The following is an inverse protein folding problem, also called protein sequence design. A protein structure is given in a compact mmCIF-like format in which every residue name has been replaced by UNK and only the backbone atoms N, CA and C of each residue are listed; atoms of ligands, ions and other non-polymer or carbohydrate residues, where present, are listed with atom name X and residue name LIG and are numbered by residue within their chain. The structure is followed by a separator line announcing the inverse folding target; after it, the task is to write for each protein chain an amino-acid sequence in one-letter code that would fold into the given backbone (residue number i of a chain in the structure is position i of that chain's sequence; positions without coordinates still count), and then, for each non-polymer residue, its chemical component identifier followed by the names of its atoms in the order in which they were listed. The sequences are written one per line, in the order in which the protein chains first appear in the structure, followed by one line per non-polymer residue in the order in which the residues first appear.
data_IF_865276061953
#
_entry.id   IF_865276061953
#
_cell.length_a   1.000
_cell.length_b   1.000
_cell.length_c   1.000
_cell.angle_alpha   90.00
_cell.angle_beta   90.00
_cell.angle_gamma   90.00
#
_symmetry.space_group_name_H-M   'P 1'
#
loop_
_entity.id
_entity.type
_entity.pdbx_description
1 polymer ?
#
# COMPACT_ATOMS: atom_id res chain seq x y z
N UNK A 1 -4.21 -73.31 59.90
CA UNK A 1 -4.05 -72.14 61.00
C UNK A 1 -4.35 -70.91 59.64
N UNK A 2 -5.14 -69.75 59.61
CA UNK A 2 -5.36 -68.90 59.19
C UNK A 2 -4.58 -67.74 59.45
N UNK A 3 -3.97 -66.66 58.56
CA UNK A 3 -4.99 -65.04 58.59
C UNK A 3 -5.08 -64.67 57.45
N UNK A 4 -6.01 -63.81 57.34
CA UNK A 4 -6.51 -62.31 57.56
C UNK A 4 -5.93 -61.51 56.06
N UNK A 5 -5.92 -60.28 55.50
CA UNK A 5 -7.45 -59.26 55.49
C UNK A 5 -7.44 -59.24 54.03
N UNK A 6 -8.45 -58.21 54.04
CA UNK A 6 -8.73 -56.86 53.39
C UNK A 6 -8.17 -56.36 52.03
N UNK A 7 -8.95 -56.49 50.93
CA UNK A 7 -10.01 -55.41 50.77
C UNK A 7 -9.38 -54.25 49.88
N UNK A 8 -9.21 -54.11 48.44
CA UNK A 8 -9.89 -52.18 47.96
C UNK A 8 -10.41 -53.07 46.59
N UNK A 9 -11.45 -52.63 46.62
CA UNK A 9 -12.10 -52.19 45.15
C UNK A 9 -11.50 -50.84 44.50
N UNK A 10 -10.82 -50.93 43.17
CA UNK A 10 -11.18 -49.63 42.38
C UNK A 10 -11.69 -50.00 41.05
N UNK A 11 -12.65 -49.21 40.47
CA UNK A 11 -13.26 -49.99 38.97
C UNK A 11 -12.12 -48.70 37.97
N UNK A 12 -12.37 -49.66 36.25
CA UNK A 12 -12.73 -48.86 35.16
C UNK A 12 -11.77 -47.80 35.19
N UNK A 13 -10.65 -47.60 34.36
CA UNK A 13 -9.90 -47.20 33.67
C UNK A 13 -10.55 -46.70 32.20
N UNK A 14 -11.16 -45.97 32.10
CA UNK A 14 -11.57 -45.28 30.83
C UNK A 14 -10.63 -44.59 30.30
N UNK A 15 -10.37 -45.43 29.27
CA UNK A 15 -9.73 -44.94 27.70
C UNK A 15 -10.38 -43.26 27.13
N UNK A 16 -9.49 -42.49 27.62
CA UNK A 16 -10.16 -41.06 26.97
C UNK A 16 -9.31 -40.49 25.62
N UNK A 17 -9.25 -41.42 24.44
CA UNK A 17 -8.49 -40.93 22.75
C UNK A 17 -9.04 -39.55 22.81
N UNK A 18 -9.17 -38.12 22.38
CA UNK A 18 -9.51 -37.34 21.44
C UNK A 18 -8.61 -36.24 21.32
N UNK A 19 -7.76 -36.29 20.32
CA UNK A 19 -7.61 -35.19 19.51
C UNK A 19 -6.80 -33.59 20.06
N UNK A 20 -5.36 -33.87 19.25
CA UNK A 20 -4.68 -32.95 19.12
C UNK A 20 -5.40 -31.94 18.40
N UNK A 21 -5.67 -30.72 19.29
CA UNK A 21 -6.05 -29.31 18.07
C UNK A 21 -4.62 -28.70 18.02
N UNK A 22 -4.44 -28.61 16.65
CA UNK A 22 -3.70 -27.37 16.21
C UNK A 22 -4.04 -26.29 16.38
N UNK A 23 -3.53 -25.55 16.95
CA UNK A 23 -3.81 -23.92 17.32
C UNK A 23 -3.80 -23.41 15.89
N UNK A 24 -5.12 -22.84 15.44
CA UNK A 24 -5.66 -22.01 14.43
C UNK A 24 -4.99 -20.84 14.79
N UNK A 25 -3.76 -20.70 14.50
CA UNK A 25 -3.50 -19.20 14.09
C UNK A 25 -3.71 -18.56 13.34
N UNK A 26 -4.86 -18.04 12.96
CA UNK A 26 -5.73 -17.26 11.74
C UNK A 26 -6.86 -16.79 12.07
N UNK A 27 -6.62 -15.29 12.74
CA UNK A 27 -7.33 -14.05 12.52
C UNK A 27 -8.33 -14.03 11.46
N UNK A 28 -9.14 -14.81 10.88
CA UNK A 28 -10.56 -14.57 9.78
C UNK A 28 -11.19 -13.97 10.75
N UNK A 29 -11.12 -12.78 11.74
CA UNK A 29 -12.50 -12.25 12.29
C UNK A 29 -13.01 -11.21 10.93
N UNK A 30 -14.16 -11.27 11.11
CA UNK A 30 -15.09 -10.25 10.27
C UNK A 30 -14.09 -8.96 9.93
N UNK A 31 -13.95 -7.99 8.46
CA UNK A 31 -13.31 -7.32 8.29
C UNK A 31 -14.33 -5.55 9.18
N UNK A 32 -13.43 -5.12 10.41
CA UNK A 32 -14.24 -3.95 11.19
C UNK A 32 -14.48 -3.29 9.86
N UNK A 33 -16.16 -3.11 10.07
CA UNK A 33 -16.56 -2.14 9.39
C UNK A 33 -16.24 -0.87 9.15
N UNK A 34 -16.14 -0.63 8.09
CA UNK A 34 -14.95 0.76 7.96
C UNK A 34 -15.46 1.82 9.15
N UNK A 35 -14.73 2.20 9.67
CA UNK A 35 -14.92 3.66 10.95
C UNK A 35 -16.00 4.63 9.89
N UNK A 36 -17.20 5.05 10.38
CA UNK A 36 -18.14 5.76 9.28
C UNK A 36 -17.59 7.55 10.32
N UNK A 37 -16.87 7.56 10.52
CA UNK A 37 -16.44 8.82 11.72
C UNK A 37 -14.63 9.00 11.94
N UNK A 38 -14.70 10.20 11.39
CA UNK A 38 -13.44 10.45 11.15
C UNK A 38 -12.69 10.19 12.77
N UNK A 39 -11.40 10.31 12.73
CA UNK A 39 -10.07 10.06 13.91
C UNK A 39 -10.27 11.36 14.68
N UNK A 40 -9.98 11.56 16.09
CA UNK A 40 -9.94 12.72 17.08
C UNK A 40 -9.08 13.61 16.10
N UNK A 41 -9.40 14.80 15.99
CA UNK A 41 -8.48 15.72 15.38
C UNK A 41 -8.19 15.82 14.21
N UNK A 42 -8.83 14.95 13.52
CA UNK A 42 -8.90 14.99 11.71
C UNK A 42 -9.30 16.52 11.61
N UNK A 43 -8.22 16.34 10.75
CA UNK A 43 -8.41 17.94 9.75
C UNK A 43 -8.48 17.89 8.31
N UNK A 44 -9.65 17.78 7.42
CA UNK A 44 -10.09 17.39 6.13
C UNK A 44 -8.75 17.99 5.19
N UNK A 45 -8.31 16.93 4.30
CA UNK A 45 -7.62 17.91 3.30
C UNK A 45 -8.22 18.84 2.26
N UNK A 46 -7.33 20.32 2.37
CA UNK A 46 -8.09 20.77 1.12
C UNK A 46 -7.42 20.38 -0.48
N UNK A 47 -9.01 19.85 -0.88
CA UNK A 47 -8.56 19.31 -2.08
C UNK A 47 -8.89 20.30 -3.10
N UNK A 48 -8.77 22.09 -2.74
CA UNK A 48 -8.77 22.85 -3.91
C UNK A 48 -7.13 23.00 -4.14
N UNK A 49 -6.73 23.29 -2.55
CA UNK A 49 -4.97 23.74 -2.79
C UNK A 49 -4.59 22.56 -3.04
N UNK A 50 -4.92 21.22 -2.95
CA UNK A 50 -4.10 20.32 -3.63
C UNK A 50 -3.92 20.01 -4.81
N UNK A 51 -5.15 20.24 -5.60
CA UNK A 51 -5.72 20.62 -7.12
C UNK A 51 -4.98 21.60 -7.93
N UNK A 52 -5.11 22.63 -6.90
CA UNK A 52 -4.05 23.85 -7.61
C UNK A 52 -2.40 23.44 -8.01
N UNK A 53 -2.00 23.15 -6.78
CA UNK A 53 -0.75 22.13 -6.56
C UNK A 53 -0.34 21.44 -7.69
N UNK A 54 -1.17 20.08 -7.50
CA UNK A 54 -1.29 19.46 -8.84
C UNK A 54 -1.21 20.12 -10.29
N UNK A 55 -2.07 20.56 -10.29
CA UNK A 55 -1.86 21.97 -11.76
C UNK A 55 -0.58 22.45 -12.14
N UNK A 56 -0.06 23.38 -10.98
CA UNK A 56 1.17 23.93 -10.94
C UNK A 56 2.51 22.59 -11.24
N UNK A 57 2.57 21.83 -10.72
CA UNK A 57 3.02 20.81 -10.69
C UNK A 57 3.31 20.12 -12.22
N UNK A 58 2.30 19.90 -13.08
CA UNK A 58 1.90 19.56 -14.25
C UNK A 58 2.78 20.46 -14.98
N UNK A 59 2.27 21.72 -14.98
CA UNK A 59 3.00 22.64 -15.72
C UNK A 59 4.30 22.97 -16.13
N UNK A 60 4.80 22.96 -14.64
CA UNK A 60 6.53 22.81 -14.51
C UNK A 60 7.19 21.70 -15.60
N UNK A 61 6.62 20.35 -15.33
CA UNK A 61 6.87 19.19 -15.77
C UNK A 61 6.71 19.24 -17.10
N UNK A 62 5.91 19.60 -17.89
CA UNK A 62 5.36 20.26 -19.40
C UNK A 62 6.66 20.93 -19.68
N UNK A 63 6.60 21.82 -19.32
CA UNK A 63 8.39 22.62 -19.72
C UNK A 63 9.66 21.98 -19.62
N UNK A 64 9.64 21.32 -19.03
CA UNK A 64 11.35 20.60 -18.53
C UNK A 64 11.02 19.57 -18.50
N UNK A 65 10.07 18.42 -18.27
CA UNK A 65 9.98 17.55 -19.59
C UNK A 65 11.36 17.19 -20.50
N UNK A 66 12.31 15.77 -20.03
CA UNK A 66 12.48 14.90 -21.04
C UNK A 66 11.73 14.09 -21.55
N UNK A 67 12.12 13.81 -22.81
CA UNK A 67 11.65 12.51 -23.35
C UNK A 67 11.98 11.31 -23.08
N UNK A 68 12.91 11.47 -22.54
CA UNK A 68 13.41 9.76 -22.41
C UNK A 68 14.11 10.25 -21.11
N UNK A 69 14.09 8.79 -20.10
CA UNK A 69 14.27 9.07 -18.53
C UNK A 69 14.15 7.50 -17.83
N UNK A 70 14.89 7.29 -16.83
CA UNK A 70 14.48 6.62 -15.85
C UNK A 70 13.77 6.90 -14.70
N UNK A 71 13.05 5.96 -13.59
CA UNK A 71 13.35 6.27 -12.25
C UNK A 71 12.63 5.58 -11.43
N UNK A 72 13.13 5.05 -10.15
CA UNK A 72 12.88 4.19 -9.16
C UNK A 72 11.35 4.10 -8.61
N UNK A 73 10.65 3.19 -8.74
CA UNK A 73 9.27 3.45 -8.13
C UNK A 73 9.12 2.89 -6.94
N UNK A 74 8.71 2.76 -5.62
CA UNK A 74 8.04 1.95 -5.03
C UNK A 74 6.55 2.36 -4.66
N UNK A 75 6.50 1.03 -4.00
CA UNK A 75 4.40 1.25 -4.35
C UNK A 75 4.18 0.10 -3.33
N UNK A 76 2.91 0.74 -2.41
CA UNK A 76 1.88 -0.55 -1.53
C UNK A 76 0.55 -0.14 -2.36
N UNK A 77 -0.07 -0.96 -2.39
CA UNK A 77 -1.56 -1.28 -2.61
C UNK A 77 -2.08 -1.96 -1.24
N UNK A 78 -2.33 -1.98 -0.30
CA UNK A 78 -2.54 -2.99 0.83
C UNK A 78 -3.30 -3.71 0.35
N UNK A 79 -3.27 -5.15 0.75
CA UNK A 79 -2.48 -5.42 1.79
C UNK A 79 -0.48 -5.86 0.82
N UNK A 80 -0.72 -5.39 -0.09
CA UNK A 80 0.56 -5.99 -1.44
C UNK A 80 1.25 -5.05 -1.15
N UNK A 81 2.90 -5.06 -0.59
CA UNK A 81 3.73 -4.31 -1.53
C UNK A 81 4.70 -4.77 -2.50
N UNK A 82 4.83 -4.05 -3.44
CA UNK A 82 5.44 -4.37 -4.83
C UNK A 82 6.83 -4.38 -4.38
N UNK A 83 7.56 -4.64 -5.62
CA UNK A 83 9.09 -5.22 -5.29
C UNK A 83 9.21 -3.72 -6.11
N UNK A 84 10.34 -3.26 -5.46
CA UNK A 84 10.70 -2.17 -5.99
C UNK A 84 10.95 -2.02 -7.40
N UNK A 85 10.60 -0.84 -8.93
CA UNK A 85 11.19 -1.28 -10.15
C UNK A 85 11.28 0.07 -10.65
N UNK A 86 12.50 -0.30 -11.47
CA UNK A 86 13.08 0.72 -12.58
C UNK A 86 12.19 1.34 -13.59
N UNK A 87 11.95 1.97 -14.06
CA UNK A 87 11.33 2.47 -14.87
C UNK A 87 11.80 3.29 -15.98
N UNK A 88 11.94 2.78 -17.03
CA UNK A 88 12.77 3.46 -18.49
C UNK A 88 11.37 4.10 -19.15
N UNK A 89 11.92 5.16 -19.67
CA UNK A 89 10.85 6.03 -20.12
C UNK A 89 11.49 6.17 -21.77
N UNK A 90 11.33 5.83 -22.99
CA UNK A 90 12.07 6.60 -24.26
C UNK A 90 10.80 7.23 -24.81
N UNK A 91 11.37 8.34 -25.76
CA UNK A 91 10.34 8.95 -26.69
C UNK A 91 8.57 9.01 -26.02
N UNK A 92 8.98 8.92 -24.57
CA UNK A 92 7.13 9.57 -24.37
C UNK A 92 6.99 8.11 -23.92
N UNK A 93 7.27 6.94 -23.74
CA UNK A 93 6.65 5.91 -23.84
C UNK A 93 7.40 4.63 -22.79
N UNK A 94 6.67 4.20 -21.95
CA UNK A 94 7.41 3.25 -21.33
C UNK A 94 8.16 2.26 -22.21
N UNK A 95 9.47 1.97 -21.90
CA UNK A 95 9.74 0.45 -23.07
C UNK A 95 10.59 -0.48 -22.09
N UNK A 96 10.58 -0.13 -20.85
CA UNK A 96 11.09 -1.52 -20.38
C UNK A 96 11.03 -1.08 -17.94
N UNK A 97 10.15 -2.26 -17.65
CA UNK A 97 10.26 -2.12 -16.17
C UNK A 97 11.31 -3.22 -15.69
N UNK A 98 12.46 -3.06 -14.82
CA UNK A 98 12.94 -3.96 -14.22
C UNK A 98 12.76 -3.97 -12.80
N UNK A 99 12.96 -5.28 -12.37
CA UNK A 99 13.63 -4.90 -10.67
C UNK A 99 14.79 -4.71 -10.38
N UNK A 100 14.86 -3.40 -9.14
CA UNK A 100 16.02 -3.25 -8.77
C UNK A 100 16.41 -4.36 -8.31
N UNK A 101 17.85 -4.36 -8.10
CA UNK A 101 19.28 -5.17 -7.62
C UNK A 101 18.57 -5.50 -6.25
N UNK A 102 18.32 -6.98 -5.63
CA UNK A 102 17.93 -7.61 -4.58
C UNK A 102 16.63 -7.54 -4.80
N UNK A 103 15.75 -7.03 -5.00
CA UNK A 103 14.32 -7.53 -5.12
C UNK A 103 14.09 -8.99 -5.79
N UNK A 104 12.73 -9.45 -5.43
CA UNK A 104 12.34 -10.75 -5.48
C UNK A 104 10.92 -10.93 -6.49
N UNK A 105 10.61 -11.53 -7.07
CA UNK A 105 9.19 -11.70 -7.66
C UNK A 105 9.14 -11.10 -8.77
N UNK A 106 7.92 -10.67 -9.62
CA UNK A 106 7.73 -10.32 -10.92
C UNK A 106 7.65 -8.86 -10.12
N UNK A 107 8.37 -7.69 -12.12
CA UNK A 107 8.27 -6.52 -12.01
C UNK A 107 6.60 -6.21 -11.21
N UNK A 108 6.53 -5.35 -11.01
CA UNK A 108 5.01 -3.84 -10.21
C UNK A 108 4.36 -3.96 -11.35
N UNK A 109 3.18 -4.48 -11.94
CA UNK A 109 2.33 -4.98 -12.98
C UNK A 109 1.81 -3.23 -12.72
N UNK A 110 1.84 -2.14 -11.88
CA UNK A 110 1.26 -1.20 -11.72
C UNK A 110 2.18 0.15 -11.49
N UNK A 111 3.39 -0.38 -12.20
CA UNK A 111 5.15 0.22 -12.42
C UNK A 111 4.94 1.04 -13.61
N UNK A 112 4.55 0.53 -14.68
CA UNK A 112 4.49 0.63 -16.16
C UNK A 112 3.77 1.81 -16.73
N UNK A 113 4.15 2.88 -15.90
CA UNK A 113 3.29 3.98 -16.08
C UNK A 113 4.63 5.61 -16.78
N UNK A 114 4.03 6.69 -17.27
CA UNK A 114 4.77 7.54 -17.53
C UNK A 114 4.77 8.19 -16.37
N UNK A 115 5.15 9.06 -16.32
CA UNK A 115 5.14 10.72 -15.34
C UNK A 115 4.15 11.26 -15.80
N UNK A 116 3.24 11.12 -16.58
CA UNK A 116 2.48 12.06 -17.38
C UNK A 116 1.07 11.38 -16.47
N UNK A 117 1.31 9.79 -17.20
CA UNK A 117 0.32 8.85 -16.60
C UNK A 117 -0.12 9.24 -15.14
N UNK A 118 1.19 9.04 -14.41
CA UNK A 118 0.80 9.90 -12.29
C UNK A 118 0.48 10.78 -12.66
N UNK A 119 0.53 11.55 -13.20
CA UNK A 119 -0.29 13.45 -13.48
C UNK A 119 -1.54 12.89 -13.11
N UNK A 120 -2.04 11.74 -14.21
CA UNK A 120 -3.35 11.45 -14.86
C UNK A 120 -4.19 10.50 -13.46
N UNK A 121 -3.42 10.18 -13.24
CA UNK A 121 -3.52 8.91 -11.58
C UNK A 121 -4.01 9.87 -10.41
N UNK A 122 -3.60 10.97 -10.48
CA UNK A 122 -3.12 11.85 -9.42
C UNK A 122 -4.63 12.36 -9.21
N UNK A 123 -4.43 12.98 -10.30
CA UNK A 123 -6.05 13.74 -10.64
C UNK A 123 -7.32 13.27 -10.24
N UNK A 124 -7.46 11.77 -10.78
CA UNK A 124 -8.14 10.99 -10.53
C UNK A 124 -8.90 10.60 -9.04
N UNK A 125 -7.58 10.10 -8.38
CA UNK A 125 -7.37 9.95 -7.34
C UNK A 125 -7.99 11.03 -5.91
N UNK A 126 -7.48 12.55 -6.16
CA UNK A 126 -8.07 13.73 -5.79
C UNK A 126 -9.35 13.66 -5.87
N UNK A 127 -9.97 13.40 -7.20
CA UNK A 127 -11.40 13.78 -7.24
C UNK A 127 -12.22 12.65 -6.34
N UNK A 128 -11.75 11.49 -6.29
CA UNK A 128 -12.66 10.12 -5.68
C UNK A 128 -12.15 10.44 -4.30
N UNK A 129 -11.26 10.80 -3.55
CA UNK A 129 -11.21 10.82 -2.11
C UNK A 129 -11.48 12.18 -2.00
N UNK A 130 -12.08 13.68 -2.97
CA UNK A 130 -12.51 14.63 -2.12
C UNK A 130 -14.03 13.84 -1.87
N UNK A 131 -14.42 13.21 -2.19
CA UNK A 131 -16.33 12.60 -1.88
C UNK A 131 -15.70 11.28 -1.19
N UNK A 132 -15.03 11.21 -0.33
CA UNK A 132 -14.78 10.12 1.08
C UNK A 132 -15.31 10.68 1.93
N UNK A 133 -15.33 9.80 2.86
CA UNK A 133 -15.95 10.71 4.49
C UNK A 133 -14.54 11.11 5.15
N UNK A 134 -13.81 10.81 5.07
CA UNK A 134 -12.18 10.69 5.91
C UNK A 134 -11.19 10.68 4.74
N UNK A 135 -11.10 11.36 3.97
CA UNK A 135 -9.78 10.97 3.13
C UNK A 135 -8.65 11.55 3.46
N UNK A 136 -7.61 10.82 3.82
CA UNK A 136 -6.30 11.23 3.96
C UNK A 136 -5.07 11.14 2.80
N UNK A 137 -5.04 12.12 2.28
CA UNK A 137 -4.22 12.34 0.82
C UNK A 137 -2.93 13.66 1.30
N UNK A 138 -1.64 12.84 0.74
CA UNK A 138 -0.35 13.47 0.87
C UNK A 138 0.22 13.38 -0.52
N UNK A 139 0.61 14.87 -1.47
CA UNK A 139 1.54 14.80 -2.78
C UNK A 139 2.83 15.38 -1.85
N UNK A 140 3.48 14.85 -2.58
CA UNK A 140 5.19 15.95 -2.90
C UNK A 140 5.80 15.62 -4.09
N UNK A 141 6.14 16.85 -4.51
CA UNK A 141 6.54 17.15 -6.23
C UNK A 141 8.37 17.53 -5.89
N UNK A 142 8.76 17.16 -7.11
CA UNK A 142 10.37 17.48 -7.11
C UNK A 142 9.96 18.89 -7.52
N UNK A 143 10.66 19.96 -6.68
CA UNK A 143 10.58 21.47 -6.79
C UNK A 143 11.56 22.00 -8.19
N UNK A 144 12.26 21.14 -8.90
CA UNK A 144 12.88 21.71 -9.98
C UNK A 144 12.22 21.51 -11.47
N UNK A 145 11.55 19.93 -11.42
CA UNK A 145 10.58 19.55 -12.80
C UNK A 145 9.25 19.72 -12.53
N UNK A 146 8.77 19.73 -10.91
CA UNK A 146 7.88 19.40 -10.95
C UNK A 146 6.67 17.88 -10.91
N UNK A 147 7.72 17.03 -11.34
CA UNK A 147 7.04 15.25 -11.14
C UNK A 147 6.73 15.29 -9.64
N UNK A 148 5.72 13.93 -9.46
CA UNK A 148 5.30 13.88 -8.29
C UNK A 148 6.89 12.71 -7.47
N UNK A 149 7.06 12.90 -6.52
CA UNK A 149 7.88 12.36 -5.40
C UNK A 149 7.57 11.40 -4.71
N UNK A 150 6.33 11.41 -4.09
CA UNK A 150 5.35 11.04 -3.26
C UNK A 150 3.82 11.49 -3.02
N UNK A 151 3.16 9.79 -2.91
CA UNK A 151 1.70 9.74 -2.87
C UNK A 151 1.32 9.17 -1.83
N UNK A 152 0.36 9.38 -0.95
CA UNK A 152 -0.19 8.97 -0.04
C UNK A 152 -1.97 9.09 0.06
N UNK A 153 -2.73 8.27 -0.42
CA UNK A 153 -3.60 8.02 -0.21
C UNK A 153 -4.51 7.15 0.76
N UNK A 154 -5.18 7.14 1.48
CA UNK A 154 -5.86 6.78 2.60
C UNK A 154 -7.50 7.18 3.37
N UNK A 155 -7.31 6.52 4.48
CA UNK A 155 -8.19 7.11 5.30
C UNK A 155 -7.61 7.17 6.99
N UNK A 156 -8.19 8.33 7.38
CA UNK A 156 -8.52 8.98 8.33
C UNK A 156 -9.29 8.63 9.67
N UNK A 157 -9.43 7.46 9.41
CA UNK A 157 -10.61 6.73 10.28
C UNK A 157 -10.03 5.76 11.45
N UNK A 158 -8.60 5.55 12.17
CA UNK A 158 -7.96 5.11 12.69
C UNK A 158 -7.04 4.43 12.60
N UNK A 159 -6.01 3.81 11.01
CA UNK A 159 -5.37 3.49 10.66
C UNK A 159 -5.31 1.78 10.46
N UNK A 160 -6.28 1.70 9.46
CA UNK A 160 -6.84 1.04 9.24
C UNK A 160 -6.19 1.51 7.36
N UNK A 161 -5.18 1.29 7.08
CA UNK A 161 -4.32 1.33 6.18
C UNK A 161 -5.27 0.82 5.16
N UNK A 162 -6.48 1.11 4.28
CA UNK A 162 -7.11 0.99 3.12
C UNK A 162 -6.38 1.77 2.11
N UNK A 163 -4.78 1.88 2.21
CA UNK A 163 -4.54 2.75 1.55
C UNK A 163 -4.66 2.33 -0.13
N UNK A 164 -5.51 3.18 -0.47
CA UNK A 164 -5.94 3.50 -2.06
C UNK A 164 -4.60 3.72 -3.05
N UNK A 165 -3.24 3.97 -1.99
CA UNK A 165 -1.98 3.23 -2.78
C UNK A 165 -1.32 4.44 -2.22
N UNK A 166 -0.15 3.84 -2.00
CA UNK A 166 1.15 5.19 -1.82
C UNK A 166 2.28 5.02 -2.79
N UNK A 167 3.03 5.48 -3.23
CA UNK A 167 4.15 5.18 -4.01
C UNK A 167 4.82 6.18 -4.15
N UNK A 168 6.09 6.30 -3.79
CA UNK A 168 7.20 7.13 -4.28
C UNK A 168 8.12 6.71 -5.69
N UNK A 169 8.64 8.17 -6.37
CA UNK A 169 9.51 8.18 -7.42
C UNK A 169 11.03 8.31 -6.95
N UNK A 170 11.50 7.96 -6.98
CA UNK A 170 13.43 8.17 -6.63
C UNK A 170 14.08 7.86 -8.29
N UNK A 171 15.54 8.41 -7.82
CA UNK A 171 16.80 8.46 -8.49
C UNK A 171 16.01 8.54 -9.95
N UNK A 172 15.21 9.83 -10.73
CA UNK A 172 15.20 10.08 -11.32
C UNK A 172 16.09 10.29 -12.73
N UNK A 173 15.97 10.36 -13.59
CA UNK A 173 17.17 10.50 -14.34
C UNK A 173 17.65 10.74 -15.71
N UNK A 174 17.22 11.85 -16.30
CA UNK A 174 17.24 11.89 -17.78
C UNK A 174 17.86 11.25 -18.90
N UNK A 175 17.66 10.76 -19.77
CA UNK A 175 18.28 9.87 -20.98
C UNK A 175 18.84 10.57 -22.03
N UNK A 176 19.81 11.08 -22.43
CA UNK A 176 20.26 11.68 -23.54
C UNK A 176 19.72 10.74 -25.02
#
# INVERSE_FOLDING_TARGET
MPPLRAALLIPAALVAVSALNPAQAGGGGPRPAPATTCRDGYVRPDFTALKAQLTRARTQWNAGRPASYTYDLRQIAAPVLFPETRVTVQAGRVTRTDLLPGQQGDPNPLAAQTIDARFDELFQTLQRQSRAACPDVQVSFNPALGYPTRVYSGMGDGGIADGFGEWSIRNFTPLK
#
